data_IF_108888377496
#
_entry.id   IF_108888377496
#
_cell.length_a   1.000
_cell.length_b   1.000
_cell.length_c   1.000
_cell.angle_alpha   90.00
_cell.angle_beta   90.00
_cell.angle_gamma   90.00
#
_symmetry.space_group_name_H-M   'P 1'
#
loop_
_entity.id
_entity.type
_entity.pdbx_description
1 polymer ?
#
# COMPACT_ATOMS: atom_id res chain seq x y z
N UNK A 1 12.58 -6.26 4.99
CA UNK A 1 12.35 -6.95 3.74
C UNK A 1 12.93 -8.08 2.63
N UNK A 2 13.41 -8.90 3.00
CA UNK A 2 14.41 -9.43 1.63
C UNK A 2 13.99 -9.43 0.36
N UNK A 3 14.09 -9.19 -0.67
CA UNK A 3 13.73 -9.08 -1.86
C UNK A 3 12.88 -10.57 -2.29
N UNK A 4 11.76 -10.46 -3.58
CA UNK A 4 11.29 -11.68 -4.10
C UNK A 4 12.01 -12.83 -4.47
N UNK A 5 11.93 -13.66 -4.52
CA UNK A 5 12.90 -14.87 -5.07
C UNK A 5 12.07 -14.96 -6.26
N UNK A 6 10.87 -15.08 -6.19
CA UNK A 6 9.79 -15.66 -7.42
C UNK A 6 10.05 -14.50 -8.38
N UNK A 7 9.48 -14.79 -9.34
CA UNK A 7 9.59 -13.62 -10.61
C UNK A 7 8.09 -12.87 -10.53
N UNK A 8 8.47 -11.92 -9.50
CA UNK A 8 7.27 -11.08 -9.29
C UNK A 8 7.64 -9.78 -8.69
N UNK A 9 7.18 -8.18 -8.55
CA UNK A 9 7.84 -7.88 -8.30
C UNK A 9 7.75 -7.67 -6.80
N UNK A 10 8.76 -6.74 -6.40
CA UNK A 10 9.09 -6.94 -4.50
C UNK A 10 8.22 -6.16 -3.60
N UNK A 11 8.15 -5.20 -4.37
CA UNK A 11 7.26 -3.74 -3.99
C UNK A 11 6.06 -3.44 -4.90
N UNK A 12 4.89 -3.59 -4.15
CA UNK A 12 3.58 -2.88 -5.36
C UNK A 12 2.75 -1.72 -4.78
N UNK A 13 2.57 -0.83 -5.51
CA UNK A 13 2.01 0.41 -4.78
C UNK A 13 0.16 0.19 -5.84
N UNK A 14 -1.03 -0.29 -4.99
CA UNK A 14 -2.10 -0.73 -5.44
C UNK A 14 -2.67 1.10 -5.14
N UNK A 15 -3.56 1.61 -6.53
CA UNK A 15 -4.26 2.88 -6.21
C UNK A 15 -3.49 3.98 -5.78
N UNK A 16 -2.71 4.12 -6.93
CA UNK A 16 -1.35 5.41 -6.79
C UNK A 16 -2.44 6.42 -7.12
N UNK A 17 -1.80 7.68 -5.95
CA UNK A 17 -2.26 8.88 -5.45
C UNK A 17 -2.80 9.96 -6.72
N UNK A 18 -3.37 10.71 -7.06
CA UNK A 18 -3.91 11.41 -8.13
C UNK A 18 -3.60 12.92 -7.51
N UNK A 19 -2.58 13.71 -7.59
CA UNK A 19 -2.49 14.57 -6.85
C UNK A 19 -0.96 15.02 -6.61
N UNK A 20 -0.80 16.27 -6.20
CA UNK A 20 0.51 16.94 -6.53
C UNK A 20 1.72 16.48 -5.23
N UNK A 21 1.25 14.90 -4.91
CA UNK A 21 2.74 14.62 -4.26
C UNK A 21 3.71 14.29 -5.09
N UNK A 22 4.56 15.31 -4.53
CA UNK A 22 6.09 15.47 -5.42
C UNK A 22 6.54 13.75 -5.14
N UNK A 23 7.83 13.88 -6.51
CA UNK A 23 8.19 12.95 -6.82
C UNK A 23 9.35 12.32 -6.05
N UNK A 24 9.44 12.66 -4.89
CA UNK A 24 9.84 11.58 -3.45
C UNK A 24 8.65 10.24 -3.44
N UNK A 25 7.61 10.03 -3.72
CA UNK A 25 6.82 9.03 -3.43
C UNK A 25 6.75 7.95 -4.57
N UNK A 26 7.20 8.44 -5.53
CA UNK A 26 6.79 7.63 -6.91
C UNK A 26 8.33 6.82 -6.97
N UNK A 27 9.34 7.14 -6.47
CA UNK A 27 10.92 6.36 -6.40
C UNK A 27 11.35 5.28 -5.14
N UNK A 28 11.89 4.50 -5.16
CA UNK A 28 12.87 4.03 -4.18
C UNK A 28 13.38 4.96 -3.00
N UNK A 29 13.73 5.76 -3.02
CA UNK A 29 14.37 6.89 -2.33
C UNK A 29 15.83 6.57 -2.42
N UNK A 30 16.34 7.27 -1.34
CA UNK A 30 17.56 6.90 -1.08
C UNK A 30 18.05 5.10 -1.19
N UNK A 31 16.99 4.41 -1.42
CA UNK A 31 17.37 3.23 -1.60
C UNK A 31 18.01 3.34 -3.47
N UNK A 32 17.74 3.83 -4.46
CA UNK A 32 17.13 3.84 -5.55
C UNK A 32 16.30 3.41 -6.34
N UNK A 33 16.31 3.47 -7.31
CA UNK A 33 15.52 3.38 -8.82
C UNK A 33 14.59 1.95 -9.02
N UNK A 34 15.72 1.12 -8.09
CA UNK A 34 15.51 -0.72 -8.12
C UNK A 34 14.44 -0.47 -7.20
N UNK A 35 14.17 0.00 -6.12
CA UNK A 35 13.71 -0.41 -5.11
C UNK A 35 11.90 0.32 -5.78
N UNK A 36 11.90 0.75 -6.35
CA UNK A 36 10.65 2.18 -6.77
C UNK A 36 9.02 0.41 -6.98
N UNK A 37 8.56 1.43 -6.06
CA UNK A 37 6.92 0.09 -6.45
C UNK A 37 6.71 -0.15 -8.15
N UNK A 38 6.08 -1.24 -8.81
CA UNK A 38 5.42 -0.99 -9.58
C UNK A 38 3.95 -0.73 -9.12
N UNK A 39 3.10 0.26 -9.79
CA UNK A 39 2.23 0.93 -9.70
C UNK A 39 1.08 -0.04 -10.42
N UNK A 40 0.08 0.28 -9.74
CA UNK A 40 -1.28 -0.48 -10.30
C UNK A 40 -2.66 0.95 -9.90
N UNK A 41 -3.18 0.84 -11.18
CA UNK A 41 -4.92 1.61 -11.34
C UNK A 41 -3.66 3.48 -11.01
N UNK A 42 -4.45 4.02 -11.61
CA UNK A 42 -4.33 5.48 -11.29
C UNK A 42 -5.44 6.09 -11.45
N UNK A 43 -6.18 7.32 -10.51
CA UNK A 43 -7.23 7.97 -10.92
C UNK A 43 -8.44 7.30 -10.49
N UNK A 44 -9.33 7.14 -11.19
CA UNK A 44 -10.27 6.62 -11.78
C UNK A 44 -9.90 5.21 -11.88
N UNK A 45 -8.85 4.51 -12.69
CA UNK A 45 -8.53 3.22 -13.47
C UNK A 45 -8.24 2.50 -11.68
N UNK A 46 -9.01 1.23 -11.91
CA UNK A 46 -8.60 0.59 -10.40
C UNK A 46 -9.63 -0.64 -10.50
N UNK A 47 -9.33 -2.28 -10.07
CA UNK A 47 -10.04 -3.07 -9.74
C UNK A 47 -10.90 -3.14 -9.76
N UNK A 48 -11.80 -2.20 -8.55
CA UNK A 48 -13.52 -2.62 -8.76
C UNK A 48 -14.17 -2.21 -10.32
N UNK A 49 -13.35 -1.62 -10.96
CA UNK A 49 -14.25 -1.60 -12.39
C UNK A 49 -14.31 -3.00 -13.08
N UNK A 50 -15.09 -3.30 -13.82
CA UNK A 50 -15.70 -4.31 -14.60
C UNK A 50 -14.77 -4.44 -15.29
N UNK A 51 -14.11 -3.52 -16.41
CA UNK A 51 -12.99 -4.31 -17.46
C UNK A 51 -11.57 -3.71 -17.01
N UNK A 52 -11.09 -3.82 -15.84
CA UNK A 52 -9.99 -3.16 -15.19
C UNK A 52 -9.36 -4.74 -15.56
N UNK A 53 -8.00 -4.15 -16.75
CA UNK A 53 -7.07 -5.37 -16.50
C UNK A 53 -5.47 -4.28 -16.28
N UNK A 54 -4.61 -5.02 -15.81
CA UNK A 54 -3.20 -4.75 -15.09
C UNK A 54 -2.29 -4.82 -16.62
N UNK A 55 -2.27 -3.71 -17.03
CA UNK A 55 -1.48 -3.54 -18.43
C UNK A 55 0.25 -3.05 -18.42
N UNK A 56 0.59 -2.66 -17.02
CA UNK A 56 1.91 -2.84 -16.79
C UNK A 56 2.90 -3.69 -17.45
N UNK A 57 2.64 -4.99 -17.70
CA UNK A 57 3.35 -5.94 -18.33
C UNK A 57 3.37 -6.05 -19.97
N UNK A 58 2.30 -5.45 -20.26
CA UNK A 58 1.99 -5.59 -21.85
C UNK A 58 3.26 -4.95 -23.01
N UNK A 59 3.44 -5.46 -23.76
CA UNK A 59 4.81 -4.92 -24.31
C UNK A 59 4.43 -3.65 -25.17
N UNK A 60 5.33 -3.06 -25.48
CA UNK A 60 4.89 -1.63 -26.40
C UNK A 60 4.08 -1.70 -27.65
N UNK A 61 3.40 -1.43 -28.23
CA UNK A 61 2.51 -1.55 -29.53
C UNK A 61 3.73 -1.83 -30.28
N UNK A 62 3.26 -2.82 -31.10
CA UNK A 62 4.33 -4.14 -32.36
C UNK A 62 5.18 -4.52 -31.56
N UNK A 63 5.62 -4.91 -30.33
CA UNK A 63 6.65 -5.82 -30.02
C UNK A 63 5.90 -6.78 -29.60
N UNK A 64 6.01 -8.23 -29.74
CA UNK A 64 5.93 -9.55 -29.67
C UNK A 64 6.89 -9.86 -28.57
N UNK A 65 6.31 -10.86 -27.98
CA UNK A 65 6.88 -11.52 -27.23
C UNK A 65 8.40 -12.22 -27.76
N UNK A 66 8.08 -12.83 -28.78
CA UNK A 66 9.48 -13.60 -29.94
C UNK A 66 10.72 -11.99 -29.69
N UNK A 67 10.07 -10.83 -30.07
CA UNK A 67 10.73 -9.63 -30.68
C UNK A 67 11.63 -9.31 -29.54
N UNK A 68 10.94 -9.27 -28.23
CA UNK A 68 11.61 -9.09 -26.78
C UNK A 68 12.75 -10.15 -26.82
N UNK A 69 12.32 -11.27 -26.70
CA UNK A 69 13.53 -12.52 -26.56
C UNK A 69 14.78 -12.39 -27.41
N UNK A 70 14.15 -12.02 -29.11
CA UNK A 70 15.54 -11.96 -29.79
C UNK A 70 16.70 -10.52 -29.67
N UNK A 71 15.87 -9.55 -29.47
CA UNK A 71 16.31 -8.17 -29.14
C UNK A 71 16.93 -8.29 -27.88
N UNK A 72 16.97 -8.93 -26.46
CA UNK A 72 17.63 -9.47 -25.39
C UNK A 72 18.77 -10.21 -26.13
N UNK A 73 18.38 -11.54 -26.75
CA UNK A 73 19.77 -12.29 -27.25
C UNK A 73 20.32 -11.30 -27.97
N UNK A 74 20.01 -10.73 -28.79
CA UNK A 74 21.23 -9.81 -29.31
C UNK A 74 21.77 -8.48 -28.63
N UNK A 75 21.11 -7.83 -27.89
CA UNK A 75 21.90 -6.94 -26.93
C UNK A 75 22.84 -7.73 -25.96
N UNK A 76 22.57 -8.87 -25.44
CA UNK A 76 23.92 -9.78 -24.67
C UNK A 76 24.76 -10.41 -25.49
N UNK A 77 24.50 -10.63 -26.97
CA UNK A 77 25.79 -10.53 -27.57
C UNK A 77 26.87 -9.59 -27.94
N UNK A 78 26.28 -8.17 -27.93
CA UNK A 78 26.62 -6.89 -28.06
C UNK A 78 27.33 -6.58 -26.33
N UNK A 79 26.79 -6.84 -26.44
CA UNK A 79 27.01 -6.46 -24.60
C UNK A 79 28.37 -7.46 -24.15
N UNK A 80 28.87 -8.70 -24.52
CA UNK A 80 29.84 -9.53 -24.03
C UNK A 80 30.86 -9.16 -24.85
N UNK A 81 31.00 -8.11 -25.96
CA UNK A 81 31.76 -7.75 -26.93
C UNK A 81 32.29 -6.26 -25.80
N UNK A 82 31.56 -5.59 -25.27
CA UNK A 82 31.63 -4.36 -24.69
C UNK A 82 32.04 -4.47 -23.20
N UNK A 83 33.51 -4.74 -22.88
CA UNK A 83 33.98 -4.67 -21.15
C UNK A 83 33.12 -4.31 -20.42
N UNK A 84 32.19 -2.77 -20.74
CA UNK A 84 31.95 -1.62 -19.98
C UNK A 84 30.47 -1.72 -19.49
N UNK A 85 29.99 -2.79 -19.89
CA UNK A 85 28.01 -2.84 -19.25
C UNK A 85 28.36 -3.71 -17.66
N UNK A 86 27.86 -2.28 -16.90
CA UNK A 86 27.35 -2.89 -15.30
C UNK A 86 26.95 -4.01 -15.11
N UNK A 87 26.94 -5.03 -14.35
CA UNK A 87 26.77 -5.95 -14.14
C UNK A 87 25.21 -6.11 -13.62
N UNK A 88 24.97 -4.75 -13.00
CA UNK A 88 23.67 -4.15 -12.20
C UNK A 88 22.57 -3.94 -13.19
N UNK A 89 22.88 -3.55 -14.38
CA UNK A 89 22.23 -2.95 -15.68
C UNK A 89 22.10 -4.27 -16.36
N UNK A 90 22.42 -5.14 -16.32
CA UNK A 90 21.89 -6.89 -17.17
C UNK A 90 21.01 -6.99 -16.12
N UNK A 91 21.30 -6.89 -15.23
CA UNK A 91 20.49 -7.69 -14.12
C UNK A 91 18.75 -7.32 -14.22
N UNK A 92 19.01 -6.19 -14.03
CA UNK A 92 17.60 -5.27 -14.26
C UNK A 92 17.29 -5.47 -15.85
N UNK A 93 17.68 -5.57 -17.14
CA UNK A 93 16.85 -6.13 -17.99
C UNK A 93 16.75 -7.37 -18.14
N UNK A 94 17.50 -8.25 -17.47
CA UNK A 94 16.68 -9.79 -17.28
C UNK A 94 15.53 -10.08 -16.45
N UNK A 95 15.59 -9.41 -15.22
CA UNK A 95 14.22 -9.33 -14.53
C UNK A 95 13.52 -8.61 -15.20
N UNK A 96 13.45 -7.24 -15.89
CA UNK A 96 12.50 -6.51 -16.54
C UNK A 96 11.39 -7.51 -17.71
N UNK A 97 12.51 -8.56 -18.26
CA UNK A 97 12.06 -9.21 -19.38
C UNK A 97 11.36 -10.15 -18.68
N UNK A 98 11.57 -10.89 -18.03
CA UNK A 98 11.02 -11.91 -17.21
C UNK A 98 9.89 -11.50 -16.63
N UNK A 99 9.04 -10.24 -16.31
CA UNK A 99 8.28 -9.81 -15.81
C UNK A 99 7.41 -9.84 -16.61
N UNK A 100 7.83 -8.77 -17.90
CA UNK A 100 7.02 -8.96 -19.25
C UNK A 100 7.05 -10.22 -19.71
N UNK A 101 7.13 -11.35 -19.68
CA UNK A 101 7.26 -12.52 -20.26
C UNK A 101 6.36 -13.90 -19.51
N UNK A 102 6.90 -13.19 -18.04
CA UNK A 102 6.55 -14.85 -17.65
C UNK A 102 5.05 -14.66 -17.32
N UNK A 103 4.40 -15.84 -17.28
CA UNK A 103 2.70 -16.00 -16.74
C UNK A 103 2.12 -15.94 -15.29
N UNK A 104 3.42 -16.30 -14.12
CA UNK A 104 3.24 -15.81 -12.77
C UNK A 104 2.64 -14.84 -12.32
N UNK A 105 3.70 -13.91 -12.80
CA UNK A 105 3.42 -12.16 -12.09
C UNK A 105 2.15 -11.50 -13.04
N UNK A 106 1.82 -11.95 -14.36
CA UNK A 106 0.38 -11.49 -14.97
C UNK A 106 -0.61 -11.67 -14.36
N UNK A 107 -0.91 -13.58 -13.97
CA UNK A 107 -2.11 -13.94 -13.07
C UNK A 107 -1.81 -13.38 -11.38
N UNK A 108 -1.20 -12.73 -10.86
CA UNK A 108 -1.08 -12.00 -9.78
C UNK A 108 -2.19 -11.04 -9.79
N UNK A 109 -2.08 -10.10 -10.81
CA UNK A 109 -2.79 -9.03 -10.80
C UNK A 109 -3.99 -9.41 -11.35
N UNK A 110 -4.29 -10.70 -11.89
CA UNK A 110 -5.52 -10.78 -12.63
C UNK A 110 -6.96 -11.27 -11.74
N UNK A 111 -7.75 -9.96 -11.20
CA UNK A 111 -8.74 -10.65 -10.09
C UNK A 111 -9.92 -11.43 -11.16
N UNK A 112 -9.95 -11.87 -12.04
CA UNK A 112 -11.13 -12.57 -12.83
C UNK A 112 -11.19 -13.80 -12.16
N UNK A 113 -9.45 -14.51 -11.94
CA UNK A 113 -9.00 -15.70 -11.17
C UNK A 113 -9.71 -15.97 -10.01
N UNK A 114 -10.17 -14.79 -9.54
CA UNK A 114 -10.63 -14.96 -7.92
C UNK A 114 -12.41 -15.20 -8.05
N UNK A 115 -12.89 -16.11 -7.62
CA UNK A 115 -14.50 -16.46 -7.58
C UNK A 115 -15.54 -15.30 -6.85
N UNK A 116 -16.06 -15.00 -7.61
CA UNK A 116 -17.27 -13.90 -7.61
C UNK A 116 -17.28 -13.68 -5.82
N UNK A 117 -17.98 -14.75 -5.67
CA UNK A 117 -18.41 -14.74 -3.54
C UNK A 117 -17.19 -13.71 -3.00
N UNK A 118 -16.33 -14.05 -3.24
CA UNK A 118 -14.25 -13.67 -3.12
C UNK A 118 -14.57 -12.15 -3.55
N UNK A 119 -14.92 -11.83 -3.94
CA UNK A 119 -14.85 -10.42 -4.61
C UNK A 119 -15.89 -10.02 -4.10
N UNK A 120 -17.11 -10.09 -3.68
CA UNK A 120 -18.55 -9.78 -2.98
C UNK A 120 -17.66 -9.73 -1.51
N UNK A 121 -17.40 -10.20 -0.72
CA UNK A 121 -17.32 -10.24 0.67
C UNK A 121 -16.25 -9.02 0.66
N UNK A 122 -15.16 -9.18 -0.18
CA UNK A 122 -14.43 -7.56 -0.21
C UNK A 122 -15.01 -6.21 -0.37
N UNK A 123 -16.13 -6.77 -0.69
CA UNK A 123 -16.97 -5.51 -1.06
C UNK A 123 -16.88 -4.50 -2.94
N UNK A 124 -17.53 -4.00 -3.80
CA UNK A 124 -17.59 -3.65 -4.67
C UNK A 124 -17.29 -2.39 -4.74
N UNK A 125 -16.39 -1.93 -3.93
CA UNK A 125 -15.52 -0.58 -3.93
C UNK A 125 -14.16 -0.29 -4.38
N UNK A 126 -13.48 0.48 -4.78
CA UNK A 126 -11.96 0.18 -5.33
C UNK A 126 -11.16 0.22 -3.66
N UNK A 127 -11.57 0.12 -2.47
CA UNK A 127 -10.38 -0.03 -1.36
C UNK A 127 -10.59 -1.92 -1.09
N UNK A 128 -12.04 -2.09 -1.65
CA UNK A 128 -12.02 -3.30 -1.18
C UNK A 128 -11.01 -4.11 -2.45
N UNK A 129 -11.63 -4.20 -3.40
CA UNK A 129 -10.82 -4.81 -5.00
C UNK A 129 -9.37 -4.84 -5.28
N UNK A 130 -9.16 -3.08 -4.44
CA UNK A 130 -7.55 -3.03 -3.92
C UNK A 130 -6.78 -4.06 -2.84
N UNK A 131 -7.77 -3.89 -1.80
CA UNK A 131 -6.94 -5.24 -0.65
C UNK A 131 -7.16 -6.40 -1.54
N UNK A 132 -8.18 -6.85 -2.21
CA UNK A 132 -8.27 -8.06 -2.89
C UNK A 132 -6.89 -8.73 -3.44
N UNK A 133 -7.01 -7.47 -4.48
CA UNK A 133 -5.33 -7.75 -5.27
C UNK A 133 -4.48 -7.85 -4.41
N UNK A 134 -4.09 -6.97 -3.03
CA UNK A 134 -2.65 -6.64 -2.32
C UNK A 134 -3.05 -8.15 -1.71
N UNK A 135 -3.82 -8.99 -1.12
CA UNK A 135 -4.19 -10.02 -0.96
C UNK A 135 -3.34 -11.40 -1.83
N UNK A 136 -3.77 -11.04 -3.21
CA UNK A 136 -3.01 -12.00 -4.30
C UNK A 136 -1.80 -11.81 -4.52
N UNK A 137 -1.20 -10.29 -4.36
CA UNK A 137 0.30 -9.91 -4.76
C UNK A 137 0.78 -11.11 -3.47
N UNK A 138 0.78 -10.28 -2.30
CA UNK A 138 1.07 -11.48 -1.18
C UNK A 138 1.05 -13.15 -1.22
N UNK A 139 -0.17 -13.16 -1.90
CA UNK A 139 0.19 -14.89 -2.00
C UNK A 139 1.15 -15.58 -3.32
N UNK A 140 1.10 -14.05 -3.97
CA UNK A 140 1.94 -14.63 -5.12
C UNK A 140 3.49 -14.20 -4.62
N UNK A 141 3.90 -13.74 -3.87
CA UNK A 141 5.19 -13.28 -3.49
C UNK A 141 5.41 -12.37 -3.47
N UNK A 142 4.96 -11.31 -3.33
CA UNK A 142 5.24 -9.61 -3.59
C UNK A 142 5.57 -9.41 -1.89
N UNK A 143 6.48 -8.88 -1.74
CA UNK A 143 7.25 -8.55 -0.07
C UNK A 143 6.33 -7.17 0.58
N UNK A 144 5.59 -6.53 -0.13
CA UNK A 144 5.25 -5.36 -0.10
C UNK A 144 4.29 -4.95 -0.78
N UNK A 145 3.19 -4.59 0.15
CA UNK A 145 1.81 -3.89 -1.07
C UNK A 145 1.72 -2.69 -0.50
N UNK A 146 1.92 -1.26 -0.76
CA UNK A 146 1.18 -0.33 -0.13
C UNK A 146 -0.62 -0.23 -0.91
N UNK A 147 -1.17 0.28 -0.17
CA UNK A 147 -2.70 0.40 -0.69
C UNK A 147 -3.12 1.76 -0.41
N UNK A 148 -3.51 3.02 -0.91
CA UNK A 148 -4.13 4.06 -0.73
C UNK A 148 -5.55 3.69 -0.60
N UNK A 149 -5.83 4.34 0.79
CA UNK A 149 -7.30 3.94 1.45
C UNK A 149 -8.40 4.35 0.91
N UNK A 150 -8.21 4.31 -0.84
CA UNK A 150 -9.80 5.34 -0.92
C UNK A 150 -10.76 4.34 -1.30
N UNK A 151 -11.77 4.89 -0.85
CA UNK A 151 -13.21 4.29 -0.64
C UNK A 151 -14.01 4.53 -1.92
N UNK A 152 -13.77 5.15 -3.18
CA UNK A 152 -14.75 5.25 -4.56
C UNK A 152 -15.45 6.65 -3.68
N UNK A 153 -16.41 6.99 -5.32
CA UNK A 153 -17.03 7.65 -5.22
C UNK A 153 -18.49 7.47 -4.88
N UNK A 154 -19.73 8.47 -4.03
CA UNK A 154 -21.08 8.06 -3.71
C UNK A 154 -21.10 8.18 -4.93
N UNK A 155 -22.88 7.44 -5.80
CA UNK A 155 -23.27 7.52 -6.25
C UNK A 155 -23.62 8.91 -6.35
N UNK A 156 -23.90 9.51 -7.82
CA UNK A 156 -24.20 10.69 -8.25
C UNK A 156 -22.97 12.01 -7.96
N UNK A 157 -22.03 11.80 -7.11
CA UNK A 157 -20.88 12.53 -7.19
C UNK A 157 -19.85 12.43 -7.81
N UNK A 158 -19.35 13.43 -7.92
CA UNK A 158 -17.85 13.47 -9.21
C UNK A 158 -16.61 13.22 -8.60
N UNK A 159 -16.12 12.23 -9.40
CA UNK A 159 -14.48 12.04 -8.77
C UNK A 159 -13.81 12.96 -9.17
N UNK A 160 -12.77 13.55 -7.88
CA UNK A 160 -12.36 14.58 -7.79
C UNK A 160 -10.22 14.01 -7.36
N UNK A 161 -10.17 13.77 -6.43
CA UNK A 161 -8.90 12.59 -6.16
C UNK A 161 -9.48 11.46 -5.93
N UNK A 162 -7.96 10.39 -5.16
CA UNK A 162 -8.89 8.88 -4.69
C UNK A 162 -8.57 9.33 -3.10
N UNK A 163 -7.84 10.44 -2.27
CA UNK A 163 -7.86 10.56 -1.17
C UNK A 163 -8.83 10.99 -0.19
N UNK A 164 -9.79 9.95 -0.33
CA UNK A 164 -10.75 9.98 0.48
C UNK A 164 -10.66 10.24 2.49
N UNK A 165 -9.83 10.32 2.47
CA UNK A 165 -8.77 10.50 4.22
C UNK A 165 -9.23 12.12 4.50
N UNK A 166 -8.13 12.47 2.82
CA UNK A 166 -7.44 14.04 2.60
C UNK A 166 -9.03 14.79 2.88
N UNK A 167 -9.76 14.95 4.45
CA UNK A 167 -10.94 15.79 4.02
C UNK A 167 -11.03 16.85 4.26
N UNK A 168 -10.69 17.94 3.82
CA UNK A 168 -10.65 19.24 3.50
C UNK A 168 -12.05 19.39 3.21
N UNK A 169 -12.82 20.64 3.35
CA UNK A 169 -14.20 21.64 3.60
C UNK A 169 -13.84 21.97 1.72
N UNK A 170 -12.59 22.34 1.88
CA UNK A 170 -12.66 23.72 0.42
C UNK A 170 -12.92 23.07 -0.57
N UNK A 171 -12.73 21.53 -0.78
CA UNK A 171 -12.79 21.05 -2.41
C UNK A 171 -13.59 20.67 -2.74
N UNK A 172 -15.33 20.50 -2.23
CA UNK A 172 -15.89 19.90 -2.49
C UNK A 172 -17.62 20.33 -2.17
N UNK A 173 -17.84 21.16 -1.11
CA UNK A 173 -19.16 21.55 -1.02
C UNK A 173 -19.02 22.02 0.60
N UNK A 174 -19.33 24.05 0.45
CA UNK A 174 -19.36 24.56 1.48
C UNK A 174 -20.73 23.67 2.86
N UNK A 175 -21.34 23.00 2.55
CA UNK A 175 -21.79 22.22 3.38
C UNK A 175 -21.80 21.20 4.32
N UNK A 176 -20.39 20.11 3.48
CA UNK A 176 -20.24 19.26 3.91
C UNK A 176 -19.65 18.99 5.13
N UNK A 177 -19.96 18.07 5.92
CA UNK A 177 -19.21 17.68 7.60
C UNK A 177 -18.25 15.98 7.52
N UNK A 178 -17.41 16.11 8.37
CA UNK A 178 -16.75 15.01 8.67
C UNK A 178 -17.65 13.92 8.78
N UNK A 179 -18.60 14.23 9.32
CA UNK A 179 -19.53 12.86 9.77
C UNK A 179 -20.89 12.38 8.34
N UNK A 180 -20.53 13.62 7.52
CA UNK A 180 -21.43 13.47 5.74
C UNK A 180 -21.58 12.14 5.53
N UNK A 181 -22.27 11.88 3.76
CA UNK A 181 -21.80 10.86 3.33
C UNK A 181 -21.36 11.36 2.32
N UNK A 182 -20.73 11.84 1.81
CA UNK A 182 -19.55 12.40 0.33
C UNK A 182 -19.32 11.66 0.65
N UNK A 183 -17.99 11.45 -0.78
CA UNK A 183 -16.52 10.59 -0.53
C UNK A 183 -15.64 10.89 0.05
N UNK A 184 -15.68 12.02 1.29
CA UNK A 184 -14.76 12.80 2.32
C UNK A 184 -15.57 12.25 3.35
N UNK A 185 -16.75 12.11 3.82
CA UNK A 185 -17.17 11.87 4.97
C UNK A 185 -17.45 10.19 5.89
N UNK A 186 -17.59 9.87 6.93
CA UNK A 186 -17.03 8.95 7.98
C UNK A 186 -18.34 7.95 7.64
N UNK A 187 -19.78 8.27 7.43
CA UNK A 187 -20.67 7.60 7.11
C UNK A 187 -20.38 6.67 5.92
N UNK A 188 -19.60 7.52 4.64
CA UNK A 188 -19.44 6.86 3.49
C UNK A 188 -18.14 5.81 3.71
N UNK A 189 -17.14 6.31 4.37
CA UNK A 189 -15.79 6.03 4.61
C UNK A 189 -15.70 4.48 5.55
N UNK A 190 -16.39 4.80 6.53
CA UNK A 190 -15.69 3.76 8.08
C UNK A 190 -16.93 2.15 7.46
N UNK A 191 -18.11 1.92 6.98
CA UNK A 191 -18.55 0.89 6.55
C UNK A 191 -17.72 0.02 5.14
N UNK A 192 -17.09 0.58 4.55
CA UNK A 192 -16.24 0.31 3.27
C UNK A 192 -14.89 -0.13 3.91
N UNK A 193 -14.14 0.34 4.82
CA UNK A 193 -12.82 0.35 5.68
C UNK A 193 -13.27 -1.18 6.42
N UNK A 194 -14.29 -1.09 7.07
CA UNK A 194 -14.76 -2.12 7.79
C UNK A 194 -15.04 -3.21 6.96
N UNK A 195 -16.00 -3.22 6.20
CA UNK A 195 -15.83 -4.50 5.47
C UNK A 195 -14.77 -4.92 4.30
N UNK A 196 -13.87 -4.29 3.72
CA UNK A 196 -12.89 -4.48 3.18
C UNK A 196 -11.67 -5.12 4.12
N UNK A 197 -11.53 -4.46 5.35
CA UNK A 197 -10.11 -4.45 6.20
C UNK A 197 -10.33 -5.61 7.25
N UNK A 198 -11.85 -5.97 7.65
CA UNK A 198 -11.97 -7.48 8.42
C UNK A 198 -11.91 -8.38 7.40
N UNK A 199 -12.74 -8.20 6.21
CA UNK A 199 -12.33 -9.71 5.07
C UNK A 199 -11.37 -9.84 4.66
N UNK A 200 -10.11 -9.05 4.68
CA UNK A 200 -8.73 -8.98 4.18
C UNK A 200 -7.74 -9.85 5.23
N UNK A 201 -8.26 -9.57 6.81
CA UNK A 201 -7.65 -10.44 7.75
C UNK A 201 -8.10 -11.86 7.98
N UNK A 202 -9.62 -11.87 7.47
CA UNK A 202 -10.09 -13.13 7.95
C UNK A 202 -9.63 -13.71 6.42
N UNK A 203 -9.38 -13.64 5.39
CA UNK A 203 -8.93 -14.08 4.00
C UNK A 203 -7.70 -14.50 4.53
N UNK A 204 -6.72 -13.71 5.23
CA UNK A 204 -5.26 -13.80 5.27
C UNK A 204 -4.94 -15.15 6.41
N UNK A 205 -5.97 -15.02 7.54
CA UNK A 205 -6.43 -16.04 8.14
C UNK A 205 -6.49 -17.20 7.71
N UNK A 206 -7.64 -17.60 6.99
CA UNK A 206 -7.78 -18.28 6.44
C UNK A 206 -7.20 -19.30 5.34
N UNK A 207 -6.18 -18.93 4.87
CA UNK A 207 -4.99 -19.22 4.09
C UNK A 207 -3.88 -18.84 4.58
N UNK A 208 -3.87 -19.14 6.22
CA UNK A 208 -2.52 -18.91 6.89
C UNK A 208 -1.19 -18.15 6.27
N UNK A 209 -1.93 -17.22 6.17
CA UNK A 209 -1.28 -16.43 5.63
C UNK A 209 -0.37 -15.23 6.18
N UNK A 210 -1.69 -14.72 7.72
CA UNK A 210 -1.43 -14.07 8.02
C UNK A 210 -0.31 -13.92 9.03
N UNK A 211 -0.11 -15.59 9.93
CA UNK A 211 1.29 -15.00 10.85
C UNK A 211 2.29 -14.90 9.98
N UNK A 212 2.54 -14.91 8.74
CA UNK A 212 4.02 -14.37 7.72
C UNK A 212 3.78 -12.64 7.13
N UNK A 213 2.43 -11.97 7.58
CA UNK A 213 1.98 -11.21 6.72
C UNK A 213 1.54 -10.30 8.02
N UNK A 214 2.27 -8.76 7.77
CA UNK A 214 2.40 -7.97 8.88
C UNK A 214 1.02 -6.71 8.33
N UNK A 215 -0.22 -6.61 8.46
CA UNK A 215 -1.00 -5.48 7.69
C UNK A 215 -1.02 -4.59 8.99
N UNK A 216 -0.80 -3.20 8.14
CA UNK A 216 -0.52 -1.97 9.19
C UNK A 216 -1.64 -1.24 8.32
N UNK A 217 -2.84 -0.35 9.31
CA UNK A 217 -3.17 0.83 8.51
C UNK A 217 -3.40 1.79 9.40
N UNK A 218 -2.34 2.71 9.25
CA UNK A 218 -2.44 4.24 9.85
C UNK A 218 -2.46 5.44 8.97
N UNK A 219 -2.93 6.51 9.77
CA UNK A 219 -3.57 7.93 8.94
C UNK A 219 -1.92 8.74 9.22
N UNK A 220 -2.36 9.74 9.21
CA UNK A 220 -1.18 10.62 9.95
C UNK A 220 -1.31 11.69 11.05
N UNK A 221 -2.54 12.01 11.35
CA UNK A 221 -3.18 12.85 12.71
C UNK A 221 -4.45 12.30 12.78
N UNK A 222 -4.98 12.70 14.35
CA UNK A 222 -6.44 12.51 14.39
C UNK A 222 -6.94 13.97 13.79
N UNK A 223 -8.65 13.87 14.67
CA UNK A 223 -9.45 15.41 14.68
C UNK A 223 -9.51 15.77 16.26
N UNK A 224 -9.16 16.92 16.12
CA UNK A 224 -9.86 17.88 17.07
C UNK A 224 -10.71 17.31 17.99
N UNK A 225 -10.73 17.34 19.61
CA UNK A 225 -11.63 17.05 20.15
C UNK A 225 -12.97 17.76 20.42
N UNK A 226 -12.66 19.14 19.49
CA UNK A 226 -13.85 20.36 20.25
C UNK A 226 -14.09 20.27 17.94
N UNK A 227 -14.64 20.73 17.68
CA UNK A 227 -15.26 21.54 16.75
C UNK A 227 -14.60 22.70 16.71
N UNK A 228 -14.02 23.27 15.73
CA UNK A 228 -13.42 24.86 15.53
C UNK A 228 -14.43 25.72 14.79
N UNK A 229 -14.55 26.68 14.89
CA UNK A 229 -15.34 27.44 13.87
C UNK A 229 -14.67 27.19 12.39
N UNK A 230 -16.05 26.44 11.65
CA UNK A 230 -16.03 26.51 10.26
C UNK A 230 -15.25 25.43 9.86
N UNK A 231 -14.66 24.51 10.67
CA UNK A 231 -13.58 23.21 10.63
C UNK A 231 -14.81 21.73 10.21
N UNK A 232 -16.15 21.92 10.76
CA UNK A 232 -17.09 21.11 10.82
C UNK A 232 -16.48 19.47 11.56
N UNK A 233 -15.51 19.26 12.20
CA UNK A 233 -14.85 17.87 12.65
C UNK A 233 -13.58 17.84 11.71
N UNK A 234 -13.01 18.59 10.99
CA UNK A 234 -12.31 18.43 10.09
C UNK A 234 -10.67 18.72 10.74
N UNK A 235 -10.66 19.46 11.86
CA UNK A 235 -9.21 19.75 12.37
C UNK A 235 -8.69 19.16 12.40
N UNK A 236 -7.07 19.60 12.04
CA UNK A 236 -5.70 18.17 12.13
C UNK A 236 -5.63 18.07 13.35
N UNK A 237 -5.44 16.68 14.27
CA UNK A 237 -4.88 17.43 15.35
C UNK A 237 -3.71 15.73 15.67
N UNK A 238 -2.22 16.08 15.57
CA UNK A 238 -1.49 15.18 15.67
C UNK A 238 -1.20 14.68 16.71
N UNK A 239 -2.10 14.77 17.92
CA UNK A 239 -1.29 14.70 18.93
C UNK A 239 -2.03 13.01 19.84
N UNK A 240 -2.83 12.99 19.21
CA UNK A 240 -3.75 11.41 19.31
C UNK A 240 -4.32 11.02 18.22
N UNK A 241 -4.09 9.66 17.45
CA UNK A 241 -4.54 9.00 16.49
C UNK A 241 -4.13 7.52 17.02
N UNK A 242 -4.87 6.41 15.88
CA UNK A 242 -5.03 5.50 15.88
C UNK A 242 -4.11 4.46 14.91
N UNK A 243 -3.47 3.35 15.21
CA UNK A 243 -2.42 2.50 14.05
C UNK A 243 -3.28 1.51 14.54
N UNK A 244 -3.87 0.82 13.39
CA UNK A 244 -3.68 -1.17 13.20
C UNK A 244 -2.90 -1.69 12.90
N UNK A 245 -2.07 -2.97 13.55
CA UNK A 245 -1.31 -3.83 13.72
C UNK A 245 -1.96 -5.34 13.54
N UNK A 246 -1.63 -6.42 12.63
CA UNK A 246 -2.36 -7.80 12.65
C UNK A 246 -1.29 -8.33 11.82
N UNK A 247 -1.19 -9.73 12.56
CA UNK A 247 0.20 -10.56 11.79
C UNK A 247 0.64 -10.42 11.90
N UNK A 248 2.18 -11.33 11.61
CA UNK A 248 3.35 -11.13 11.53
C UNK A 248 4.16 -11.11 12.86
N UNK A 249 3.05 -12.14 13.78
CA UNK A 249 3.42 -11.75 14.99
C UNK A 249 2.80 -10.92 16.48
N UNK A 250 1.99 -10.34 15.37
CA UNK A 250 1.52 -9.68 17.04
C UNK A 250 0.09 -10.27 17.22
N UNK A 251 0.26 -9.91 18.48
CA UNK A 251 -0.83 -11.33 19.69
C UNK A 251 -2.29 -10.97 18.98
N UNK A 252 -2.46 -10.12 18.13
CA UNK A 252 -4.02 -9.82 17.75
C UNK A 252 -4.96 -9.42 19.26
N UNK A 253 -6.46 -9.09 19.12
CA UNK A 253 -7.33 -9.19 20.06
C UNK A 253 -6.85 -7.87 21.27
N UNK A 254 -6.11 -6.77 21.12
CA UNK A 254 -5.23 -5.89 22.12
C UNK A 254 -5.41 -4.88 22.10
N UNK A 255 -5.69 -3.84 23.05
CA UNK A 255 -5.62 -2.12 22.72
C UNK A 255 -4.40 -1.74 23.28
N UNK A 256 -3.41 -1.30 22.79
CA UNK A 256 -2.26 -0.81 23.35
C UNK A 256 -1.81 0.79 23.82
N UNK A 257 -2.26 1.09 24.96
CA UNK A 257 -2.32 2.43 24.93
C UNK A 257 -3.91 2.91 25.06
N UNK A 258 -4.20 4.61 25.58
CA UNK A 258 -5.31 5.15 26.14
C UNK A 258 -4.93 6.99 25.69
N UNK A 259 -6.28 7.41 25.01
CA UNK A 259 -6.41 8.76 24.66
C UNK A 259 -6.87 9.55 26.47
N UNK A 260 -6.62 10.60 26.75
CA UNK A 260 -7.73 11.09 27.92
C UNK A 260 -9.17 11.17 27.29
N UNK A 261 -9.90 11.56 28.54
CA UNK A 261 -11.17 11.47 28.37
C UNK A 261 -12.14 12.29 27.21
N UNK A 262 -11.04 13.01 26.77
CA UNK A 262 -11.97 14.14 25.48
C UNK A 262 -11.00 13.75 24.45
N UNK A 263 -10.31 12.68 24.02
CA UNK A 263 -9.64 12.37 22.89
C UNK A 263 -8.44 12.88 22.58
N UNK A 264 -7.64 14.11 23.46
CA UNK A 264 -7.37 15.15 22.90
C UNK A 264 -5.66 14.58 23.00
N UNK A 265 -5.15 14.30 23.98
CA UNK A 265 -3.87 13.84 24.28
C UNK A 265 -4.15 12.09 24.48
N UNK A 266 -2.30 11.74 24.19
CA UNK A 266 -2.34 9.72 24.59
C UNK A 266 -2.00 9.75 26.17
N UNK A 267 -3.08 9.17 27.25
CA UNK A 267 -2.72 9.53 28.19
C UNK A 267 -1.99 8.10 29.17
N UNK A 268 -1.99 7.21 28.20
CA UNK A 268 -1.49 5.63 29.01
C UNK A 268 -0.96 5.49 27.90
N UNK A 269 0.65 4.82 27.49
CA UNK A 269 1.33 4.33 26.91
C UNK A 269 1.89 4.79 25.34
N UNK A 270 2.30 5.74 25.71
CA UNK A 270 2.35 7.09 24.33
C UNK A 270 3.23 6.44 23.74
N UNK A 271 3.49 6.62 22.15
CA UNK A 271 3.75 5.83 21.07
C UNK A 271 4.70 6.59 20.25
N UNK A 272 5.63 7.00 19.78
CA UNK A 272 6.18 8.11 18.98
C UNK A 272 6.00 7.02 17.43
N UNK A 273 5.87 8.14 16.32
CA UNK A 273 6.68 7.67 15.40
C UNK A 273 7.72 6.85 15.52
N UNK A 274 8.92 7.22 15.76
CA UNK A 274 10.24 6.26 16.24
C UNK A 274 9.93 5.01 16.48
N UNK A 275 9.10 4.92 17.84
CA UNK A 275 9.33 3.40 18.04
C UNK A 275 7.90 2.77 17.11
N UNK A 276 6.80 3.12 16.65
CA UNK A 276 6.52 2.44 15.82
C UNK A 276 6.76 2.30 14.42
N UNK A 277 8.00 3.17 14.14
CA UNK A 277 8.73 2.07 13.12
C UNK A 277 9.64 1.36 13.49
N UNK A 278 10.33 1.71 14.73
CA UNK A 278 11.38 1.07 15.03
C UNK A 278 10.13 -1.06 15.69
N UNK A 279 9.19 -0.82 15.68
CA UNK A 279 8.32 -1.94 15.88
C UNK A 279 8.15 -2.68 14.70
N UNK A 280 8.03 -2.08 13.43
CA UNK A 280 7.52 -2.18 12.31
C UNK A 280 8.80 -2.83 11.71
N UNK A 281 10.35 -2.31 11.99
CA UNK A 281 11.40 -3.05 11.75
C UNK A 281 11.45 -4.42 12.15
N UNK A 282 11.43 -4.41 13.90
CA UNK A 282 11.21 -5.51 14.18
C UNK A 282 10.30 -6.80 13.99
N UNK A 283 9.39 -6.40 13.58
CA UNK A 283 8.37 -7.71 12.77
C UNK A 283 9.25 -8.14 11.37
N UNK A 284 9.64 -7.23 10.86
CA UNK A 284 10.32 -7.36 9.60
C UNK A 284 11.76 -8.18 9.68
N UNK A 285 12.18 -8.12 10.89
CA UNK A 285 13.23 -8.75 10.81
C UNK A 285 14.24 -8.19 10.03
N UNK A 286 13.80 -6.40 9.91
CA UNK A 286 15.04 -5.61 9.34
C UNK A 286 16.21 -4.85 9.98
N UNK A 287 17.43 -4.68 9.07
CA UNK A 287 18.65 -4.31 10.21
C UNK A 287 18.10 -2.58 10.95
N UNK A 288 18.96 -2.46 12.20
CA UNK A 288 18.28 -1.17 12.87
C UNK A 288 19.17 0.04 12.63
N UNK A 289 20.04 -0.46 11.27
CA UNK A 289 20.94 0.21 10.62
C UNK A 289 21.00 0.49 9.64
N UNK A 290 21.60 1.89 8.97
CA UNK A 290 21.64 2.25 7.46
C UNK A 290 22.46 1.21 6.95
N UNK A 291 22.68 0.79 5.57
CA UNK A 291 23.30 -0.43 4.68
C UNK A 291 24.34 0.32 4.48
N UNK A 292 24.48 1.61 4.37
CA UNK A 292 25.49 2.78 3.54
C UNK A 292 26.27 3.89 4.72
N UNK A 293 25.77 3.47 6.08
CA UNK A 293 26.03 4.17 7.10
C UNK A 293 25.68 3.67 8.15
N UNK A 294 26.46 2.19 8.94
CA UNK A 294 26.15 1.44 9.79
C UNK A 294 25.81 2.69 11.20
N UNK A 295 26.60 3.65 10.95
CA UNK A 295 26.43 4.66 12.58
C UNK A 295 24.92 5.16 12.72
N UNK A 296 24.13 5.23 11.61
CA UNK A 296 23.08 5.63 11.13
C UNK A 296 21.89 5.10 11.51
N UNK A 297 21.13 5.03 12.58
CA UNK A 297 19.65 4.09 12.50
C UNK A 297 18.96 4.09 12.07
N UNK A 298 18.08 3.31 11.75
CA UNK A 298 16.82 3.53 10.48
C UNK A 298 16.09 3.72 11.37
N UNK A 299 15.10 3.42 12.68
CA UNK A 299 15.11 4.45 13.75
C UNK A 299 15.57 4.38 15.00
N UNK A 300 15.51 5.62 15.76
CA UNK A 300 15.74 5.72 16.82
C UNK A 300 14.90 5.76 17.88
N UNK A 301 13.67 5.32 17.83
CA UNK A 301 12.39 4.18 18.67
C UNK A 301 13.13 3.29 19.25
N UNK A 302 12.41 2.43 20.40
CA UNK A 302 12.45 1.34 20.96
C UNK A 302 11.32 0.33 20.45
N UNK A 303 11.10 -1.30 19.94
CA UNK A 303 10.23 -1.46 19.50
C UNK A 303 9.34 -2.00 20.63
N UNK A 304 7.94 -1.85 20.46
CA UNK A 304 6.64 -2.25 21.79
C UNK A 304 6.23 -3.32 21.73
N UNK A 305 7.65 -4.10 22.28
CA UNK A 305 7.52 -5.66 22.43
C UNK A 305 6.71 -6.52 23.20
N UNK A 306 5.46 -5.71 23.84
CA UNK A 306 4.49 -6.12 24.43
C UNK A 306 3.17 -6.25 23.13
N UNK A 307 3.32 -5.74 21.96
CA UNK A 307 2.61 -6.05 20.91
C UNK A 307 2.70 -7.45 20.18
N UNK A 308 3.49 -8.36 20.53
CA UNK A 308 4.20 -9.42 19.77
C UNK A 308 3.67 -10.81 20.85
N UNK A 309 3.60 -11.98 20.37
CA UNK A 309 3.05 -12.55 20.99
C UNK A 309 2.78 -13.81 20.30
#
# INVERSE_FOLDING_TARGET
LRPSVKNIPSYVWVQNLAGDVGLRYETGGSLGSVYSPLRVGKDLENPSQKDFQFKGFDPAPGLTTDRLYERSRLLNQVDQSKSATSSTLRDFQSKALELVTGPEARQAFDLSKEPERIRQRYGWHPLGQNLLMARRLIEAGVRMVNVTAWCGVPEGEAFRNVQTWDMHAVLYSGNDNIYGNSAYGLNFALPRVDEAVSTLLADLSERGLLWETLVIMVGEFGRTPRFENGDKGRGHWPNAYTALLAGGGIRGGSVYGSSDREGAFVKDKPVSPEDFGATIYHALGAPTRMPDDLAKRVSKGEPIMELFG
#
